data_IF_693204495089
#
_entry.id   IF_693204495089
#
_cell.length_a   1.000
_cell.length_b   1.000
_cell.length_c   1.000
_cell.angle_alpha   90.00
_cell.angle_beta   90.00
_cell.angle_gamma   90.00
#
_symmetry.space_group_name_H-M   'P 1'
#
loop_
_entity.id
_entity.type
_entity.pdbx_description
1 polymer ?
#
# COMPACT_ATOMS: atom_id res chain seq x y z
N UNK A 1 -25.55 -69.90 22.91
CA UNK A 1 -25.75 -69.33 21.32
C UNK A 1 -26.83 -67.70 21.14
N UNK A 2 -25.86 -66.77 20.65
CA UNK A 2 -26.72 -65.71 20.70
C UNK A 2 -27.54 -65.14 21.23
N UNK A 3 -27.22 -63.44 22.31
CA UNK A 3 -28.46 -62.92 22.48
C UNK A 3 -28.12 -61.71 20.92
N UNK A 4 -29.14 -61.46 20.82
CA UNK A 4 -30.06 -60.40 19.78
C UNK A 4 -28.89 -59.18 20.20
N UNK A 5 -28.46 -58.78 19.04
CA UNK A 5 -27.44 -57.33 19.22
C UNK A 5 -28.75 -56.10 18.93
N UNK A 6 -27.88 -55.56 20.10
CA UNK A 6 -27.99 -54.01 20.47
C UNK A 6 -27.95 -53.35 19.30
N UNK A 7 -29.50 -52.81 18.74
CA UNK A 7 -29.43 -51.70 18.16
C UNK A 7 -28.66 -49.83 18.43
N UNK A 8 -27.49 -50.11 17.92
CA UNK A 8 -26.15 -49.03 18.22
C UNK A 8 -26.85 -47.77 17.19
N UNK A 9 -27.93 -47.32 17.99
CA UNK A 9 -28.38 -46.01 16.97
C UNK A 9 -27.16 -45.00 17.83
N UNK A 10 -26.40 -44.80 16.20
CA UNK A 10 -25.54 -44.02 15.75
C UNK A 10 -25.61 -43.48 14.52
N UNK A 11 -25.34 -41.88 14.49
CA UNK A 11 -25.92 -41.17 13.56
C UNK A 11 -27.16 -40.88 13.13
N UNK A 12 -27.22 -39.41 12.57
CA UNK A 12 -26.03 -38.21 12.29
C UNK A 12 -26.34 -37.06 13.22
N UNK A 13 -25.36 -36.72 13.89
CA UNK A 13 -25.01 -35.55 14.37
C UNK A 13 -23.89 -34.56 13.66
N UNK A 14 -24.04 -34.45 12.05
CA UNK A 14 -23.45 -33.91 11.16
C UNK A 14 -24.09 -32.78 10.47
N UNK A 15 -24.77 -32.32 10.67
CA UNK A 15 -25.72 -30.97 9.77
C UNK A 15 -25.55 -29.69 10.79
N UNK A 16 -25.00 -29.58 11.57
CA UNK A 16 -25.19 -27.99 12.25
C UNK A 16 -23.34 -27.95 11.77
N UNK A 17 -23.14 -27.24 10.50
CA UNK A 17 -22.01 -26.50 10.40
C UNK A 17 -22.51 -24.87 10.16
N UNK A 18 -22.37 -24.20 11.21
CA UNK A 18 -23.01 -22.61 10.89
C UNK A 18 -22.44 -22.06 9.25
N UNK A 19 -23.36 -21.29 8.93
CA UNK A 19 -23.29 -21.23 7.40
C UNK A 19 -21.78 -20.37 7.82
N UNK A 20 -20.65 -20.87 6.73
CA UNK A 20 -19.91 -19.78 6.62
C UNK A 20 -19.94 -18.67 6.56
N UNK A 21 -20.01 -17.86 8.06
CA UNK A 21 -20.01 -15.99 7.93
C UNK A 21 -19.20 -15.73 7.05
N UNK A 22 -19.43 -15.31 5.98
CA UNK A 22 -18.75 -14.31 4.80
C UNK A 22 -18.04 -13.23 5.72
N UNK A 23 -16.75 -13.29 5.84
CA UNK A 23 -16.05 -12.42 6.59
C UNK A 23 -16.54 -11.23 6.21
N UNK A 24 -16.42 -10.24 7.31
CA UNK A 24 -16.97 -8.54 6.91
C UNK A 24 -16.27 -8.27 5.89
N UNK A 25 -16.52 -7.92 4.39
CA UNK A 25 -15.54 -7.36 3.94
C UNK A 25 -14.88 -6.31 4.21
N UNK A 26 -13.55 -5.88 4.45
CA UNK A 26 -12.69 -5.39 5.53
C UNK A 26 -13.22 -3.87 5.06
N UNK A 27 -14.36 -2.86 5.27
CA UNK A 27 -14.47 -2.12 4.86
C UNK A 27 -13.41 -0.65 5.16
N UNK A 28 -12.42 -0.45 4.11
CA UNK A 28 -11.93 0.73 4.43
C UNK A 28 -12.19 1.54 5.08
N UNK A 29 -10.84 1.90 5.80
CA UNK A 29 -11.29 3.07 7.13
C UNK A 29 -11.38 4.31 6.55
N UNK A 30 -12.26 4.92 5.67
CA UNK A 30 -11.83 6.72 4.51
C UNK A 30 -11.10 7.53 4.98
N UNK A 31 -11.66 7.41 6.37
CA UNK A 31 -11.64 8.70 7.26
C UNK A 31 -9.86 8.74 8.04
N UNK A 32 -9.56 7.02 8.46
CA UNK A 32 -8.82 7.11 8.57
C UNK A 32 -7.74 7.35 7.72
N UNK A 33 -7.95 6.81 6.38
CA UNK A 33 -6.99 6.57 5.37
C UNK A 33 -6.72 8.33 4.64
N UNK A 34 -7.67 9.31 4.87
CA UNK A 34 -7.92 10.71 4.53
C UNK A 34 -6.66 11.49 5.29
N UNK A 35 -6.87 11.04 6.75
CA UNK A 35 -6.21 11.93 7.97
C UNK A 35 -4.12 11.11 7.48
N UNK A 36 -3.99 9.82 7.82
CA UNK A 36 -2.70 9.58 7.10
C UNK A 36 -2.43 10.05 5.93
N UNK A 37 -2.94 9.96 4.95
CA UNK A 37 -2.28 10.61 3.74
C UNK A 37 -1.95 11.79 4.12
N UNK A 38 -3.32 13.14 4.38
CA UNK A 38 -2.44 14.04 4.97
C UNK A 38 -1.38 14.31 5.18
N UNK A 39 -1.40 13.93 6.66
CA UNK A 39 -0.09 13.67 7.22
C UNK A 39 0.96 13.07 6.53
N UNK A 40 1.23 12.04 5.59
CA UNK A 40 2.11 11.65 5.39
C UNK A 40 2.53 12.75 3.68
N UNK A 41 2.00 13.13 3.07
CA UNK A 41 2.08 14.48 2.07
C UNK A 41 2.69 15.84 3.02
N UNK A 42 2.07 15.88 4.20
CA UNK A 42 2.64 16.90 5.32
C UNK A 42 4.45 16.83 5.26
N UNK A 43 4.42 15.58 5.57
CA UNK A 43 5.50 15.11 5.90
C UNK A 43 6.47 15.14 5.23
N UNK A 44 6.08 14.41 3.40
CA UNK A 44 7.28 14.58 2.50
C UNK A 44 7.66 16.11 2.15
N UNK A 45 6.40 16.72 2.32
CA UNK A 45 6.61 18.59 2.23
C UNK A 45 7.73 19.25 2.73
N UNK A 46 7.39 18.48 4.24
CA UNK A 46 8.69 19.38 5.49
C UNK A 46 10.21 18.85 5.07
N UNK A 47 10.46 17.95 4.25
CA UNK A 47 11.59 17.55 3.98
C UNK A 47 12.30 18.07 3.03
N UNK A 48 13.82 18.78 4.08
CA UNK A 48 14.49 19.74 3.06
C UNK A 48 15.06 18.74 2.27
N UNK A 49 15.82 19.10 1.45
CA UNK A 49 16.76 18.51 0.46
C UNK A 49 17.88 19.22 0.84
N UNK A 50 18.87 18.24 1.12
CA UNK A 50 20.19 18.70 1.49
C UNK A 50 21.42 19.15 0.86
N UNK A 51 20.76 18.90 -0.45
CA UNK A 51 22.28 19.22 -1.75
C UNK A 51 21.19 20.10 -2.55
N UNK A 52 21.40 21.31 -2.11
CA UNK A 52 21.09 22.47 -3.39
C UNK A 52 21.63 22.63 -4.77
N UNK A 53 22.35 21.85 -5.29
CA UNK A 53 22.52 21.58 -7.07
C UNK A 53 22.00 20.55 -7.41
N UNK A 54 21.27 19.49 -6.27
CA UNK A 54 20.36 19.08 -7.10
C UNK A 54 18.48 19.79 -7.10
N UNK A 55 18.56 20.46 -6.35
CA UNK A 55 17.49 21.67 -6.33
C UNK A 55 16.86 22.06 -7.55
N UNK A 56 17.71 22.33 -8.68
CA UNK A 56 17.69 23.09 -9.88
C UNK A 56 17.44 22.07 -11.53
N UNK A 57 18.36 20.29 -10.57
CA UNK A 57 18.06 19.54 -11.95
C UNK A 57 17.00 18.91 -12.50
N UNK A 58 16.47 19.37 -13.56
CA UNK A 58 15.51 17.95 -13.90
C UNK A 58 15.89 16.44 -14.10
N UNK A 59 15.63 15.66 -13.49
CA UNK A 59 15.62 14.27 -13.87
C UNK A 59 15.25 13.99 -14.83
N UNK A 60 16.53 13.24 -15.71
CA UNK A 60 15.81 12.32 -17.16
C UNK A 60 14.75 11.40 -16.95
N UNK A 61 15.00 10.87 -18.84
CA UNK A 61 13.84 9.75 -18.70
C UNK A 61 13.91 7.99 -18.09
N UNK A 62 13.15 8.00 -17.25
CA UNK A 62 13.11 6.99 -16.20
C UNK A 62 13.39 5.07 -16.91
N UNK A 63 13.73 4.66 -16.28
CA UNK A 63 13.86 2.93 -16.36
C UNK A 63 12.50 2.66 -15.41
N UNK A 64 11.33 2.45 -16.03
CA UNK A 64 10.32 1.88 -15.39
C UNK A 64 10.28 1.02 -14.37
N UNK A 65 11.63 -0.07 -14.73
CA UNK A 65 11.31 -0.97 -13.90
C UNK A 65 11.71 -1.16 -12.29
N UNK A 66 12.29 0.00 -12.08
CA UNK A 66 13.16 0.20 -10.82
C UNK A 66 12.73 1.16 -9.46
N UNK A 67 11.22 2.04 -10.47
CA UNK A 67 10.84 2.82 -9.62
C UNK A 67 9.54 2.48 -8.81
N UNK A 68 8.94 2.84 -7.84
CA UNK A 68 7.45 2.86 -7.50
C UNK A 68 6.40 2.92 -8.51
N UNK A 69 5.28 2.20 -8.84
CA UNK A 69 4.58 2.33 -9.75
C UNK A 69 3.33 3.93 -9.61
N UNK A 70 3.46 4.70 -10.72
CA UNK A 70 2.68 5.58 -10.22
C UNK A 70 0.87 5.38 -10.71
N UNK A 71 0.35 5.87 -10.09
CA UNK A 71 -1.03 5.82 -10.53
C UNK A 71 -1.86 6.50 -12.03
N UNK A 72 -2.47 5.71 -12.74
CA UNK A 72 -2.13 6.03 -13.79
C UNK A 72 -3.94 6.41 -14.35
N UNK A 73 -4.21 6.85 -15.50
CA UNK A 73 -5.84 7.10 -15.47
C UNK A 73 -6.39 5.46 -16.02
N UNK A 74 -5.78 4.53 -16.41
CA UNK A 74 -6.55 3.32 -16.49
C UNK A 74 -6.56 2.82 -14.93
N UNK A 75 -6.18 3.20 -14.03
CA UNK A 75 -5.94 2.49 -12.25
C UNK A 75 -7.48 2.50 -12.01
N UNK A 76 -8.51 3.52 -12.25
CA UNK A 76 -9.90 3.89 -12.20
C UNK A 76 -10.01 4.72 -10.95
N UNK A 77 -9.05 5.48 -10.73
CA UNK A 77 -9.20 6.32 -9.35
C UNK A 77 -9.68 7.43 -9.50
N UNK A 78 -10.63 7.78 -10.65
CA UNK A 78 -11.23 9.14 -11.03
C UNK A 78 -12.97 8.69 -9.97
N UNK A 79 -13.22 10.27 -9.64
CA UNK A 79 -14.26 10.05 -9.12
C UNK A 79 -15.75 9.32 -8.93
N UNK A 80 -15.86 9.26 -10.52
CA UNK A 80 -17.46 8.43 -11.31
C UNK A 80 -16.59 6.77 -10.89
N UNK A 81 -15.46 6.52 -10.67
CA UNK A 81 -15.34 5.23 -10.63
C UNK A 81 -15.18 4.23 -9.45
N UNK A 82 -14.75 5.43 -8.37
CA UNK A 82 -14.75 5.63 -6.76
C UNK A 82 -16.33 5.04 -6.27
N UNK A 83 -16.72 5.47 -6.74
CA UNK A 83 -18.51 5.74 -5.98
C UNK A 83 -18.87 4.05 -6.63
N UNK A 84 -18.12 3.51 -7.43
CA UNK A 84 -19.03 2.19 -8.05
C UNK A 84 -17.85 1.34 -7.82
N UNK A 85 -16.81 1.22 -8.03
CA UNK A 85 -15.89 0.34 -7.76
C UNK A 85 -14.61 0.73 -7.61
N UNK A 86 -13.87 0.88 -5.85
CA UNK A 86 -12.72 1.44 -5.92
C UNK A 86 -11.47 -0.10 -6.03
N UNK A 87 -11.86 -0.71 -5.79
CA UNK A 87 -10.54 -2.06 -5.99
C UNK A 87 -9.92 -2.19 -6.68
N UNK A 88 -9.90 -1.45 -7.89
CA UNK A 88 -8.72 -1.68 -8.70
C UNK A 88 -7.40 -0.01 -8.53
N UNK A 89 -8.11 1.04 -7.99
CA UNK A 89 -7.78 1.89 -7.17
C UNK A 89 -6.81 1.72 -6.20
N UNK A 90 -7.39 1.19 -5.15
CA UNK A 90 -7.22 0.69 -3.89
C UNK A 90 -5.94 -0.38 -4.13
N UNK A 91 -5.81 -0.99 -4.80
CA UNK A 91 -4.92 -2.20 -5.38
C UNK A 91 -3.64 -1.57 -5.91
N UNK A 92 -3.97 -0.53 -6.77
CA UNK A 92 -3.19 0.43 -7.15
C UNK A 92 -2.19 0.94 -6.19
N UNK A 93 -2.44 1.45 -5.34
CA UNK A 93 -2.42 2.88 -4.07
C UNK A 93 -1.81 1.40 -3.24
N UNK A 94 -2.25 0.48 -2.70
CA UNK A 94 -1.61 -0.57 -2.23
C UNK A 94 -0.22 -1.07 -2.66
N UNK A 95 -0.18 -1.15 -3.95
CA UNK A 95 1.30 -1.85 -4.90
C UNK A 95 2.33 -0.55 -4.68
N UNK A 96 2.10 0.73 -4.40
CA UNK A 96 2.83 2.21 -4.52
C UNK A 96 2.97 2.17 -3.38
N UNK A 97 2.30 1.87 -1.86
CA UNK A 97 2.54 2.54 -1.20
C UNK A 97 3.66 0.77 -0.32
N UNK A 98 3.28 -0.27 -0.87
CA UNK A 98 4.26 -1.31 -0.62
C UNK A 98 5.94 -1.28 -1.07
N UNK A 99 5.72 -0.77 -2.81
CA UNK A 99 7.03 -0.28 -3.38
C UNK A 99 7.94 1.08 -2.57
N UNK A 100 7.42 1.95 -2.17
CA UNK A 100 7.45 2.98 -1.59
C UNK A 100 8.07 2.18 -0.05
N UNK A 101 7.71 1.58 0.50
CA UNK A 101 7.97 1.44 2.05
C UNK A 101 9.41 1.00 1.75
N UNK A 102 9.69 -0.41 0.67
CA UNK A 102 10.53 -1.42 0.65
C UNK A 102 11.59 -0.33 -0.24
N UNK A 103 11.69 0.62 -0.93
CA UNK A 103 12.52 1.60 -1.37
C UNK A 103 12.67 2.36 0.00
N UNK A 104 12.74 2.92 0.86
CA UNK A 104 12.85 3.36 2.08
C UNK A 104 13.73 2.94 3.21
N UNK A 105 13.88 1.27 2.89
CA UNK A 105 14.62 0.02 3.61
C UNK A 105 15.57 -0.38 2.17
N UNK A 106 15.01 0.20 1.70
CA UNK A 106 16.80 0.15 0.48
C UNK A 106 18.25 0.65 1.13
N UNK A 107 19.41 -0.01 0.89
CA UNK A 107 20.69 1.00 0.54
C UNK A 107 20.52 2.30 0.42
N UNK A 108 19.41 3.03 -0.88
CA UNK A 108 19.22 4.26 -0.95
C UNK A 108 19.20 5.07 0.62
N UNK A 109 18.13 4.28 1.24
CA UNK A 109 17.88 5.47 2.48
C UNK A 109 18.87 4.96 3.76
N UNK A 110 19.84 4.10 3.54
CA UNK A 110 20.33 3.65 5.07
C UNK A 110 20.96 5.00 6.15
N UNK A 111 21.20 5.46 5.11
CA UNK A 111 22.22 6.72 6.10
C UNK A 111 21.20 7.68 6.20
N UNK A 112 20.02 7.86 5.21
CA UNK A 112 19.15 9.02 5.75
C UNK A 112 18.13 8.27 6.31
N UNK A 113 17.39 7.82 7.45
CA UNK A 113 16.16 7.08 7.97
C UNK A 113 15.14 8.41 8.33
N UNK A 114 13.64 7.78 7.67
CA UNK A 114 12.63 8.35 7.43
C UNK A 114 11.47 8.18 8.68
N UNK A 115 11.73 7.62 9.80
CA UNK A 115 10.90 7.24 10.43
C UNK A 115 9.68 7.42 10.67
N UNK A 116 9.46 8.60 10.70
CA UNK A 116 7.46 9.58 10.60
C UNK A 116 7.32 8.54 9.38
N UNK A 117 7.98 8.83 7.74
CA UNK A 117 7.42 8.59 6.65
C UNK A 117 7.14 7.03 6.71
N UNK A 118 8.29 6.02 7.45
CA UNK A 118 7.77 4.51 7.32
C UNK A 118 6.38 4.34 8.28
N UNK A 119 6.41 4.73 9.25
CA UNK A 119 5.65 4.69 10.09
C UNK A 119 4.11 4.66 9.30
N UNK A 120 3.71 5.51 8.57
CA UNK A 120 2.70 6.23 8.05
C UNK A 120 2.55 5.59 6.59
N UNK A 121 3.62 4.63 6.18
CA UNK A 121 3.37 3.85 5.18
C UNK A 121 2.85 2.72 5.48
N UNK A 122 3.85 2.43 6.62
CA UNK A 122 3.29 1.20 7.35
C UNK A 122 1.73 0.79 7.89
N UNK A 123 1.20 1.84 8.70
CA UNK A 123 -0.61 2.05 9.07
C UNK A 123 -1.37 2.54 7.65
N UNK A 124 -0.83 3.09 6.49
CA UNK A 124 -1.58 3.12 5.60
C UNK A 124 -1.85 1.76 4.48
N UNK A 125 -0.73 1.43 4.75
CA UNK A 125 -0.52 -0.54 3.98
C UNK A 125 -1.60 -1.35 4.98
N UNK A 126 -1.65 -0.91 6.56
CA UNK A 126 -2.47 -1.88 6.76
C UNK A 126 -3.85 -1.71 6.57
N UNK A 127 -4.52 -0.14 6.85
CA UNK A 127 -5.68 0.19 6.22
C UNK A 127 -6.16 -0.16 4.99
N UNK A 128 -5.07 -0.13 3.77
CA UNK A 128 -5.30 -0.34 2.96
C UNK A 128 -5.42 -1.84 1.87
N UNK A 129 -5.09 -2.58 2.79
CA UNK A 129 -4.81 -4.00 2.80
C UNK A 129 -5.86 -4.53 2.61
N UNK A 130 -6.51 -5.44 1.20
CA UNK A 130 -7.30 -5.86 0.52
C UNK A 130 -7.00 -7.43 0.80
N UNK A 131 -8.34 -8.12 1.33
CA UNK A 131 -8.19 -9.48 2.09
C UNK A 131 -7.07 -11.12 0.62
N UNK A 132 -6.51 -10.30 -0.33
CA UNK A 132 -5.61 -11.06 -0.81
C UNK A 132 -3.99 -11.04 -0.58
N UNK A 133 -3.65 -10.44 0.64
CA UNK A 133 -2.49 -10.51 1.47
C UNK A 133 -1.43 -9.91 0.73
N UNK A 134 -0.11 -9.53 0.96
CA UNK A 134 0.86 -8.99 -0.17
C UNK A 134 1.93 -9.81 -0.98
N UNK A 135 1.47 -9.73 -2.20
CA UNK A 135 2.48 -10.49 -2.94
C UNK A 135 3.47 -10.46 -2.90
N UNK A 136 4.18 -11.49 -2.83
CA UNK A 136 5.76 -11.51 -2.98
C UNK A 136 6.68 -10.29 -3.50
N UNK A 137 7.20 -9.53 -2.90
CA UNK A 137 8.31 -8.45 -3.54
C UNK A 137 9.33 -9.06 -4.07
N UNK A 138 10.12 -8.87 -5.05
CA UNK A 138 11.16 -9.69 -5.27
C UNK A 138 12.35 -8.14 -4.53
N UNK A 139 13.21 -8.81 -4.18
CA UNK A 139 14.48 -7.48 -3.35
C UNK A 139 14.72 -6.45 -4.63
N UNK A 140 14.85 -5.24 -3.93
CA UNK A 140 15.17 -4.80 -5.09
C UNK A 140 17.13 -4.65 -5.23
N UNK A 141 16.97 -4.17 -6.27
CA UNK A 141 18.39 -4.21 -6.99
C UNK A 141 19.21 -3.22 -6.01
N UNK A 142 20.67 -3.78 -5.74
CA UNK A 142 21.52 -2.82 -5.10
C UNK A 142 21.85 -1.36 -6.15
N UNK A 143 21.86 0.01 -5.56
CA UNK A 143 22.44 0.82 -5.94
C UNK A 143 23.50 1.53 -5.57
N UNK A 144 24.08 1.97 -6.70
CA UNK A 144 25.47 2.66 -6.32
C UNK A 144 25.85 3.62 -5.34
N UNK A 145 26.22 3.95 -4.51
CA UNK A 145 26.70 4.63 -3.67
C UNK A 145 26.62 6.17 -3.54
N UNK A 146 27.22 6.35 -4.55
CA UNK A 146 27.38 7.54 -5.48
C UNK A 146 25.95 8.27 -6.04
N UNK A 147 24.90 7.38 -6.31
CA UNK A 147 23.88 7.87 -7.19
C UNK A 147 22.90 7.85 -5.66
N UNK A 148 22.73 7.61 -4.70
CA UNK A 148 22.37 7.64 -3.86
C UNK A 148 21.47 8.77 -3.39
N UNK A 149 22.30 10.33 -3.38
CA UNK A 149 21.59 11.64 -3.17
C UNK A 149 20.53 12.00 -3.94
N UNK A 150 20.88 11.63 -5.08
CA UNK A 150 19.67 11.51 -6.45
C UNK A 150 18.51 11.24 -6.36
N UNK A 151 18.84 9.52 -5.86
CA UNK A 151 17.66 8.65 -6.06
C UNK A 151 17.00 8.67 -4.65
N UNK A 152 17.40 9.41 -3.58
CA UNK A 152 16.54 9.48 -2.70
C UNK A 152 16.06 10.65 -2.69
N UNK A 153 16.16 12.12 -3.45
CA UNK A 153 15.47 13.47 -4.13
C UNK A 153 14.27 12.46 -5.25
N UNK A 154 14.35 12.39 -5.97
CA UNK A 154 13.44 11.10 -6.85
C UNK A 154 12.64 10.88 -6.30
N UNK A 155 12.90 9.96 -5.36
CA UNK A 155 12.15 8.84 -4.61
C UNK A 155 11.04 9.83 -3.80
N UNK A 156 11.24 10.67 -3.12
CA UNK A 156 10.66 11.55 -1.94
C UNK A 156 9.90 12.49 -2.85
N UNK A 157 10.30 13.13 -4.52
CA UNK A 157 9.63 13.99 -5.17
C UNK A 157 8.17 13.12 -5.85
N UNK A 158 8.57 11.46 -6.10
CA UNK A 158 7.34 10.92 -6.66
C UNK A 158 6.41 10.54 -5.15
N UNK A 159 6.89 10.23 -4.44
CA UNK A 159 6.42 10.28 -3.16
C UNK A 159 5.28 10.94 -3.10
N UNK A 160 5.57 12.46 -2.97
CA UNK A 160 4.75 13.68 -2.60
C UNK A 160 4.15 13.54 -3.89
N UNK A 161 4.06 13.36 -5.60
CA UNK A 161 3.91 13.22 -6.28
C UNK A 161 2.30 12.09 -6.15
N UNK A 162 2.55 11.15 -5.74
CA UNK A 162 1.73 9.42 -5.20
C UNK A 162 0.48 10.08 -4.54
N UNK A 163 1.44 10.43 -3.52
CA UNK A 163 0.43 11.07 -1.91
C UNK A 163 -0.30 11.66 -2.07
N UNK A 164 0.10 12.57 -3.03
CA UNK A 164 -1.00 14.03 -3.26
C UNK A 164 -2.21 13.18 -4.14
N UNK A 165 -2.23 12.61 -5.05
CA UNK A 165 -3.06 11.77 -5.76
C UNK A 165 -4.23 10.67 -4.90
N UNK A 166 -3.15 10.13 -3.80
CA UNK A 166 -3.40 9.24 -3.06
C UNK A 166 -4.62 10.21 -2.26
N UNK A 167 -4.15 10.93 -1.57
CA UNK A 167 -4.65 11.96 -0.82
C UNK A 167 -6.73 12.26 -0.94
N UNK A 168 -6.08 12.71 -2.28
CA UNK A 168 -7.48 13.28 -3.05
C UNK A 168 -8.52 12.08 -3.14
N UNK A 169 -8.03 10.91 -3.60
CA UNK A 169 -8.70 9.64 -3.39
C UNK A 169 -9.62 9.21 -2.21
N UNK A 170 -8.53 9.55 -0.96
CA UNK A 170 -9.15 9.30 0.04
C UNK A 170 -10.01 10.28 0.61
N UNK A 171 -9.80 11.60 0.00
CA UNK A 171 -10.53 12.91 0.57
C UNK A 171 -11.89 12.41 0.01
N UNK A 172 -12.20 12.01 -1.47
CA UNK A 172 -13.60 11.96 -2.43
C UNK A 172 -13.90 10.78 -1.29
N UNK A 173 -13.45 9.49 -1.17
CA UNK A 173 -14.15 8.40 -0.40
C UNK A 173 -14.48 8.82 0.71
N UNK A 174 -14.32 9.75 1.53
CA UNK A 174 -14.36 9.83 2.78
C UNK A 174 -15.76 10.97 3.47
N UNK A 175 -16.11 11.52 1.87
CA UNK A 175 -16.84 12.49 1.94
C UNK A 175 -18.26 11.90 2.22
#
# INVERSE_FOLDING_TARGET
>A
MAPLLRVCLCLPLLLLLPPAASAPASRTDWAACRSLSRELLQSVGALKEPHRVLEEMQLGEEDPKNWPPRIRCSDACDPSTLDTNNTRCLQRIFQGLQHYRDLLSSDIFTARRLPQLEAALDQLLGLVQQKHGRPPQPPMAPSEPWAHALLQRRALQRLQSFAAVMSRVFTHSAS
#
